data_IF_909088189352
#
_entry.id   IF_909088189352
#
_cell.length_a   1.000
_cell.length_b   1.000
_cell.length_c   1.000
_cell.angle_alpha   90.00
_cell.angle_beta   90.00
_cell.angle_gamma   90.00
#
_symmetry.space_group_name_H-M   'P 1'
#
loop_
_entity.id
_entity.type
_entity.pdbx_description
1 polymer ?
#
# COMPACT_ATOMS: atom_id res chain seq x y z
N UNK A 1 -16.25 -26.67 4.47
CA UNK A 1 -16.38 -24.86 4.80
C UNK A 1 -17.14 -24.40 4.23
N UNK A 2 -18.05 -23.40 4.47
CA UNK A 2 -18.78 -22.70 3.45
C UNK A 2 -17.79 -21.65 3.06
N UNK A 3 -17.13 -21.48 1.57
CA UNK A 3 -15.96 -20.41 0.71
C UNK A 3 -16.01 -19.67 1.71
N UNK A 4 -16.64 -17.95 2.20
CA UNK A 4 -15.91 -17.16 3.25
C UNK A 4 -15.44 -17.47 4.26
N UNK A 5 -15.93 -18.69 5.04
CA UNK A 5 -15.25 -18.56 6.08
C UNK A 5 -14.20 -19.74 5.58
N UNK A 6 -13.46 -19.86 4.81
CA UNK A 6 -12.05 -20.59 4.32
C UNK A 6 -11.65 -19.37 3.67
N UNK A 7 -11.81 -18.17 3.69
CA UNK A 7 -11.17 -17.51 3.03
C UNK A 7 -10.17 -16.90 3.78
N UNK A 8 -9.90 -17.35 4.98
CA UNK A 8 -8.88 -17.26 6.21
C UNK A 8 -7.36 -18.14 5.98
N UNK A 9 -7.78 -19.30 4.74
CA UNK A 9 -7.07 -19.97 4.41
C UNK A 9 -6.02 -19.94 3.38
N UNK A 10 -6.59 -18.98 2.17
CA UNK A 10 -6.18 -18.67 0.93
C UNK A 10 -4.81 -17.96 1.39
N UNK A 11 -3.62 -18.21 0.82
CA UNK A 11 -1.89 -17.95 1.36
C UNK A 11 -1.39 -16.83 0.13
N UNK A 12 -2.43 -16.75 -1.14
CA UNK A 12 -1.88 -15.43 -1.85
C UNK A 12 -3.73 -14.90 -2.52
N UNK A 13 -3.62 -13.75 -2.97
CA UNK A 13 -4.63 -12.89 -3.76
C UNK A 13 -5.14 -13.80 -4.88
N UNK A 14 -3.96 -14.99 -5.59
CA UNK A 14 -4.75 -15.40 -6.37
C UNK A 14 -5.42 -16.57 -5.73
N UNK A 15 -4.84 -17.65 -4.63
CA UNK A 15 -6.17 -18.47 -3.65
C UNK A 15 -7.24 -17.80 -3.58
N UNK A 16 -7.27 -16.64 -2.84
CA UNK A 16 -8.42 -16.11 -2.89
C UNK A 16 -9.03 -15.56 -3.82
N UNK A 17 -8.75 -15.02 -5.06
CA UNK A 17 -9.46 -15.13 -5.86
C UNK A 17 -9.79 -16.43 -6.63
N UNK A 18 -9.85 -17.63 -6.75
CA UNK A 18 -9.52 -18.28 -7.06
C UNK A 18 -11.39 -19.08 -5.81
N UNK A 19 -10.48 -19.05 -4.88
CA UNK A 19 -12.08 -19.65 -3.86
C UNK A 19 -13.36 -18.37 -3.96
N UNK A 20 -13.19 -17.48 -4.21
CA UNK A 20 -14.13 -16.46 -4.37
C UNK A 20 -15.05 -16.93 -5.26
N UNK A 21 -14.49 -17.73 -6.51
CA UNK A 21 -15.51 -17.60 -7.99
C UNK A 21 -16.37 -19.25 -7.57
N UNK A 22 -16.04 -19.75 -6.76
CA UNK A 22 -16.51 -21.10 -5.84
C UNK A 22 -17.91 -20.54 -5.29
N UNK A 23 -17.90 -19.38 -4.59
CA UNK A 23 -19.22 -19.15 -3.08
C UNK A 23 -20.41 -19.16 -3.88
N UNK A 24 -21.33 -19.87 -2.76
CA UNK A 24 -22.71 -19.47 -2.80
C UNK A 24 -23.58 -19.69 -1.67
N UNK A 25 -22.81 -18.81 -0.68
CA UNK A 25 -23.02 -18.52 0.79
C UNK A 25 -24.68 -18.01 0.60
N UNK A 26 -24.72 -17.08 -0.54
CA UNK A 26 -26.03 -16.11 -0.15
C UNK A 26 -26.83 -16.47 -1.54
N UNK A 27 -28.04 -17.40 -1.21
CA UNK A 27 -29.33 -18.18 -1.82
C UNK A 27 -29.43 -17.26 -2.59
N UNK A 28 -30.26 -15.80 -2.16
CA UNK A 28 -30.93 -14.55 -3.14
C UNK A 28 -29.71 -14.31 -4.28
N UNK A 29 -28.52 -14.18 -3.68
CA UNK A 29 -27.54 -13.81 -4.79
C UNK A 29 -27.25 -14.67 -6.13
N UNK A 30 -27.29 -15.96 -5.76
CA UNK A 30 -26.67 -16.82 -6.33
C UNK A 30 -28.06 -17.22 -7.01
N UNK A 31 -29.17 -16.76 -7.29
CA UNK A 31 -30.34 -17.36 -8.06
C UNK A 31 -30.25 -15.83 -8.80
N UNK A 32 -30.08 -14.84 -7.95
CA UNK A 32 -30.28 -13.72 -9.33
C UNK A 32 -29.04 -13.39 -10.16
N UNK A 33 -27.99 -13.60 -9.65
CA UNK A 33 -26.63 -13.61 -10.61
C UNK A 33 -26.84 -14.64 -11.88
N UNK A 34 -27.51 -15.95 -11.87
CA UNK A 34 -27.28 -16.95 -12.85
C UNK A 34 -28.27 -16.70 -13.50
N UNK A 35 -29.87 -16.08 -13.04
CA UNK A 35 -30.82 -15.71 -13.41
C UNK A 35 -30.39 -14.79 -14.60
N UNK A 36 -29.87 -13.36 -14.26
CA UNK A 36 -29.56 -12.64 -14.60
C UNK A 36 -28.38 -12.90 -16.13
N UNK A 37 -27.86 -14.25 -16.11
CA UNK A 37 -27.04 -14.52 -16.94
C UNK A 37 -27.78 -15.39 -17.85
N UNK A 38 -28.88 -16.22 -17.40
CA UNK A 38 -29.59 -16.90 -17.91
C UNK A 38 -31.05 -15.98 -19.07
N UNK A 39 -31.41 -15.01 -18.35
CA UNK A 39 -32.25 -14.11 -18.79
C UNK A 39 -31.73 -12.66 -19.34
N UNK A 40 -31.10 -12.45 -20.66
CA UNK A 40 -29.94 -11.84 -20.64
C UNK A 40 -30.93 -10.18 -21.04
N UNK A 41 -29.91 -8.97 -21.19
CA UNK A 41 -30.31 -8.36 -21.76
C UNK A 41 -30.59 -8.59 -23.22
N UNK A 42 -31.19 -7.82 -24.08
CA UNK A 42 -31.14 -7.93 -25.28
C UNK A 42 -30.04 -7.32 -26.37
N UNK A 43 -29.24 -6.30 -25.76
CA UNK A 43 -28.14 -5.72 -26.20
C UNK A 43 -27.07 -6.50 -26.09
N UNK A 44 -27.08 -8.06 -25.45
CA UNK A 44 -26.32 -8.36 -24.95
C UNK A 44 -26.84 -10.51 -24.67
N UNK A 45 -27.88 -10.71 -26.00
CA UNK A 45 -28.05 -11.59 -25.90
C UNK A 45 -26.91 -12.89 -25.98
N UNK A 46 -26.30 -12.71 -27.09
CA UNK A 46 -25.40 -13.58 -28.11
C UNK A 46 -23.99 -13.65 -26.81
N UNK A 47 -23.71 -12.71 -25.94
CA UNK A 47 -22.79 -12.82 -25.31
C UNK A 47 -22.79 -13.94 -24.27
N UNK A 48 -21.09 -14.80 -23.64
CA UNK A 48 -21.20 -15.28 -22.50
C UNK A 48 -21.66 -14.65 -21.29
N UNK A 49 -21.76 -15.34 -20.55
CA UNK A 49 -22.11 -14.45 -19.33
C UNK A 49 -21.47 -15.03 -17.71
N UNK A 50 -20.51 -14.31 -17.08
CA UNK A 50 -19.70 -15.09 -16.17
C UNK A 50 -20.45 -15.86 -15.05
N UNK A 51 -21.76 -15.27 -14.46
CA UNK A 51 -22.93 -15.43 -13.83
C UNK A 51 -22.32 -16.46 -12.18
N UNK A 52 -21.15 -15.77 -11.68
CA UNK A 52 -20.54 -16.47 -10.62
C UNK A 52 -19.79 -15.14 -9.91
N UNK A 53 -19.46 -15.42 -8.24
CA UNK A 53 -18.98 -14.36 -7.46
C UNK A 53 -17.43 -13.70 -8.78
N UNK A 54 -16.94 -12.30 -8.95
CA UNK A 54 -16.75 -11.50 -9.27
C UNK A 54 -14.99 -10.60 -8.49
N UNK A 55 -13.97 -11.71 -8.90
CA UNK A 55 -13.06 -11.58 -7.92
C UNK A 55 -12.43 -10.03 -8.26
N UNK A 56 -11.32 -10.06 -7.58
CA UNK A 56 -10.44 -8.45 -6.93
C UNK A 56 -9.50 -8.73 -8.77
N UNK A 57 -10.07 -7.04 -9.34
CA UNK A 57 -9.10 -6.88 -10.27
C UNK A 57 -7.78 -6.16 -9.76
N UNK A 58 -6.36 -6.52 -10.59
CA UNK A 58 -5.49 -5.33 -10.53
C UNK A 58 -4.50 -6.10 -9.64
N UNK A 59 -3.35 -5.75 -9.73
CA UNK A 59 -1.60 -6.49 -8.77
C UNK A 59 -2.11 -6.45 -7.37
N UNK A 60 -1.74 -7.98 -6.98
CA UNK A 60 -1.52 -8.33 -5.49
C UNK A 60 -0.31 -7.38 -4.85
N UNK A 61 0.18 -6.36 -5.12
CA UNK A 61 1.00 -6.02 -4.52
C UNK A 61 0.78 -4.60 -4.45
N UNK A 62 -0.49 -4.28 -4.91
CA UNK A 62 -0.99 -2.86 -5.12
C UNK A 62 -0.50 -1.86 -4.01
N UNK A 63 -0.53 -0.65 -4.11
CA UNK A 63 -0.93 0.31 -2.92
C UNK A 63 -1.72 0.82 -2.89
N UNK A 64 -2.18 1.30 -4.20
CA UNK A 64 -4.16 1.50 -3.90
C UNK A 64 -5.29 0.31 -3.96
N UNK A 65 -6.24 0.27 -3.41
CA UNK A 65 -7.08 0.00 -3.37
C UNK A 65 -8.86 0.35 -3.73
N UNK A 66 -9.54 0.68 -4.35
CA UNK A 66 -10.53 0.55 -4.61
C UNK A 66 -11.64 0.06 -4.53
N UNK A 67 -12.74 -0.04 -3.95
CA UNK A 67 -14.04 -0.21 -3.28
C UNK A 67 -15.21 0.33 -3.33
N UNK A 68 -15.72 -0.47 -4.46
CA UNK A 68 -17.01 -0.47 -4.75
C UNK A 68 -18.45 -0.60 -3.86
N UNK A 69 -19.31 -1.02 -4.39
CA UNK A 69 -20.17 -1.78 -3.83
C UNK A 69 -20.81 -3.23 -3.98
N UNK A 70 -21.02 -3.48 -4.98
CA UNK A 70 -20.85 -5.16 -5.60
C UNK A 70 -21.05 -4.95 -7.28
N UNK A 71 -20.86 -6.37 -8.01
CA UNK A 71 -20.56 -5.93 -9.10
C UNK A 71 -22.48 -5.66 -10.02
N UNK A 72 -22.55 -5.21 -11.30
CA UNK A 72 -23.48 -4.82 -11.87
C UNK A 72 -24.17 -6.24 -12.84
N UNK A 73 -25.32 -6.56 -12.51
CA UNK A 73 -26.33 -7.37 -13.28
C UNK A 73 -25.55 -7.96 -14.79
N UNK A 74 -25.51 -6.45 -15.27
CA UNK A 74 -25.37 -6.60 -16.72
C UNK A 74 -23.18 -6.17 -17.10
N UNK A 75 -22.60 -5.66 -15.81
CA UNK A 75 -21.57 -5.51 -16.21
C UNK A 75 -20.34 -6.48 -15.69
N UNK A 76 -20.25 -6.32 -14.25
CA UNK A 76 -18.75 -7.49 -13.87
C UNK A 76 -19.32 -8.63 -13.64
N UNK A 77 -21.31 -9.21 -13.54
CA UNK A 77 -22.04 -10.47 -13.33
C UNK A 77 -21.65 -11.20 -15.00
N UNK A 78 -21.86 -9.92 -16.19
CA UNK A 78 -21.60 -10.31 -17.62
C UNK A 78 -20.09 -11.03 -17.89
N UNK A 79 -18.97 -9.65 -17.35
CA UNK A 79 -17.77 -9.60 -17.76
C UNK A 79 -16.92 -10.70 -17.33
N UNK A 80 -17.47 -11.06 -15.96
CA UNK A 80 -16.15 -11.77 -15.31
C UNK A 80 -15.05 -10.65 -14.29
N UNK A 81 -14.78 -9.08 -14.46
CA UNK A 81 -14.09 -8.48 -13.80
C UNK A 81 -14.60 -6.84 -13.24
N UNK A 82 -14.24 -6.69 -12.17
CA UNK A 82 -14.46 -5.46 -11.61
C UNK A 82 -14.42 -4.42 -12.21
N UNK A 83 -16.12 -3.91 -12.21
CA UNK A 83 -16.63 -2.47 -13.06
C UNK A 83 -16.15 -2.50 -14.45
N UNK A 84 -16.84 -3.89 -15.00
CA UNK A 84 -16.05 -3.72 -16.86
C UNK A 84 -17.40 -4.11 -17.40
N UNK A 85 -17.69 -3.25 -18.31
CA UNK A 85 -18.88 -3.11 -19.25
C UNK A 85 -20.01 -3.01 -18.84
N UNK A 86 -19.71 -1.71 -17.77
CA UNK A 86 -21.33 -0.85 -17.65
C UNK A 86 -20.65 0.66 -17.60
N UNK A 87 -21.62 1.32 -17.27
CA UNK A 87 -21.70 3.17 -17.53
C UNK A 87 -20.53 3.42 -16.14
N UNK A 88 -20.62 2.22 -15.41
CA UNK A 88 -19.80 2.98 -14.15
C UNK A 88 -18.57 2.48 -13.68
N UNK A 89 -18.35 1.75 -14.71
CA UNK A 89 -16.97 0.80 -15.23
C UNK A 89 -16.30 1.85 -16.34
N UNK A 90 -17.57 2.98 -16.94
CA UNK A 90 -16.47 3.46 -18.72
C UNK A 90 -16.05 4.78 -17.42
N UNK A 91 -17.08 5.47 -16.57
CA UNK A 91 -16.49 6.38 -16.10
C UNK A 91 -15.04 6.12 -14.85
N UNK A 92 -15.05 4.87 -14.69
CA UNK A 92 -14.14 5.44 -13.47
C UNK A 92 -12.75 4.76 -14.56
N UNK A 93 -12.30 3.81 -15.35
CA UNK A 93 -11.63 3.39 -16.33
C UNK A 93 -10.68 4.44 -16.68
N UNK A 94 -12.03 5.44 -17.34
CA UNK A 94 -12.02 6.77 -17.96
C UNK A 94 -10.83 7.75 -17.18
N UNK A 95 -11.46 8.08 -15.98
CA UNK A 95 -10.58 8.63 -15.12
C UNK A 95 -9.12 8.08 -14.86
N UNK A 96 -9.09 6.94 -14.17
CA UNK A 96 -8.22 5.86 -13.90
C UNK A 96 -6.99 6.16 -14.74
N UNK A 97 -7.06 5.48 -16.42
CA UNK A 97 -6.57 5.82 -17.43
C UNK A 97 -5.84 7.43 -17.26
N UNK A 98 -6.79 8.55 -17.07
CA UNK A 98 -6.21 9.84 -17.15
C UNK A 98 -5.54 10.12 -15.81
N UNK A 99 -5.22 9.72 -15.20
CA UNK A 99 -4.22 9.76 -14.11
C UNK A 99 -3.46 8.84 -13.93
N UNK A 100 -3.00 7.81 -14.99
CA UNK A 100 -1.57 7.06 -14.99
C UNK A 100 -1.90 5.58 -13.83
N UNK A 101 -3.06 5.28 -13.88
CA UNK A 101 -3.36 3.68 -13.03
C UNK A 101 -3.64 3.08 -13.83
N UNK A 102 -4.05 2.97 -15.18
CA UNK A 102 -4.54 2.36 -16.21
C UNK A 102 -4.13 2.44 -17.52
N UNK A 103 -3.51 1.22 -17.99
CA UNK A 103 -3.16 1.32 -19.53
C UNK A 103 -4.10 2.05 -20.69
N UNK A 104 -5.39 2.01 -20.43
CA UNK A 104 -6.51 2.19 -21.45
C UNK A 104 -7.71 2.45 -20.31
N UNK A 105 -8.19 3.52 -20.96
CA UNK A 105 -9.85 4.43 -20.41
C UNK A 105 -10.95 3.15 -20.71
N UNK A 106 -10.75 2.05 -21.79
CA UNK A 106 -12.09 1.14 -21.83
C UNK A 106 -11.82 0.14 -21.31
N UNK A 107 -12.62 -0.51 -20.96
CA UNK A 107 -13.16 -1.87 -19.87
C UNK A 107 -14.17 -1.83 -20.53
N UNK A 108 -14.00 -3.52 -21.71
CA UNK A 108 -15.20 -3.99 -22.49
C UNK A 108 -14.76 -5.38 -21.99
N UNK A 109 -14.36 -6.31 -21.63
CA UNK A 109 -14.34 -7.85 -21.29
C UNK A 109 -12.51 -8.03 -20.62
N UNK A 110 -13.27 -9.29 -19.92
CA UNK A 110 -11.86 -9.86 -19.61
C UNK A 110 -10.58 -9.62 -20.00
N UNK A 111 -10.70 -9.94 -21.06
CA UNK A 111 -9.46 -10.30 -21.84
C UNK A 111 -9.06 -9.29 -22.74
N UNK A 112 -9.75 -7.83 -22.64
CA UNK A 112 -9.50 -6.72 -23.55
C UNK A 112 -7.78 -6.19 -23.39
N UNK A 113 -6.91 -6.70 -22.92
CA UNK A 113 -5.41 -6.55 -22.67
C UNK A 113 -5.52 -5.45 -21.24
N UNK A 114 -6.49 -4.63 -20.50
CA UNK A 114 -6.59 -3.57 -19.72
C UNK A 114 -5.76 -4.32 -18.48
N UNK A 115 -4.78 -3.09 -18.24
CA UNK A 115 -3.87 -3.27 -16.65
C UNK A 115 -3.87 -1.96 -15.65
N UNK A 116 -4.15 -2.59 -14.72
CA UNK A 116 -4.01 -1.64 -13.35
C UNK A 116 -2.94 -1.27 -13.00
N UNK A 117 -1.75 -0.37 -13.01
CA UNK A 117 -1.07 0.15 -12.26
C UNK A 117 -0.84 0.52 -10.74
N UNK A 118 -0.44 0.01 -10.04
CA UNK A 118 -0.59 -0.04 -8.65
C UNK A 118 -1.81 0.15 -8.08
N UNK A 119 -2.73 -0.35 -8.72
CA UNK A 119 -4.10 -0.22 -7.88
C UNK A 119 -4.75 -1.60 -8.26
N UNK A 120 -5.53 -1.81 -7.12
CA UNK A 120 -6.60 -3.29 -6.99
C UNK A 120 -7.77 -2.85 -7.17
N UNK A 121 -9.13 -3.32 -7.64
CA UNK A 121 -10.47 -3.36 -7.36
C UNK A 121 -11.10 -4.51 -6.80
N UNK A 122 -11.87 -3.87 -5.81
CA UNK A 122 -12.63 -5.03 -4.92
C UNK A 122 -14.01 -4.38 -4.53
N UNK A 123 -14.95 -5.05 -4.29
CA UNK A 123 -15.89 -4.53 -3.30
C UNK A 123 -16.52 -5.58 -2.21
N UNK A 124 -17.13 -4.88 -1.23
CA UNK A 124 -17.76 -5.75 0.11
C UNK A 124 -19.01 -7.03 -0.07
N UNK A 125 -19.03 -7.09 -1.43
CA UNK A 125 -20.32 -8.02 -1.96
C UNK A 125 -19.39 -8.21 -3.61
N UNK A 126 -19.31 -9.49 -3.56
CA UNK A 126 -18.57 -10.39 -4.72
C UNK A 126 -19.65 -10.53 -5.76
N UNK A 127 -20.91 -10.79 -5.57
CA UNK A 127 -22.17 -11.01 -6.12
C UNK A 127 -23.56 -10.18 -7.06
N UNK A 128 -23.67 -9.88 -7.93
CA UNK A 128 -24.85 -9.13 -8.49
C UNK A 128 -25.68 -9.33 -7.26
N UNK A 129 -26.37 -8.27 -6.77
CA UNK A 129 -27.19 -8.16 -6.02
C UNK A 129 -28.32 -8.05 -6.96
N UNK A 130 -29.68 -8.08 -6.37
CA UNK A 130 -31.26 -7.38 -7.33
C UNK A 130 -31.14 -5.89 -6.88
N UNK A 131 -31.84 -4.79 -7.67
CA UNK A 131 -31.55 -3.58 -7.97
C UNK A 131 -29.89 -3.28 -7.51
N UNK A 132 -29.26 -3.47 -7.62
CA UNK A 132 -27.96 -3.35 -7.28
C UNK A 132 -27.62 -2.74 -5.39
N UNK A 133 -28.62 -3.79 -4.44
CA UNK A 133 -28.76 -3.17 -3.26
C UNK A 133 -28.47 -4.75 -2.59
N UNK A 134 -27.69 -4.94 -1.86
CA UNK A 134 -27.09 -5.71 -1.25
C UNK A 134 -27.61 -5.58 -0.18
N UNK A 135 -28.09 -6.67 0.94
CA UNK A 135 -28.78 -6.57 2.71
C UNK A 135 -27.43 -6.58 3.09
N UNK A 136 -27.54 -6.33 4.50
CA UNK A 136 -26.62 -6.09 5.65
C UNK A 136 -26.25 -8.18 6.08
N UNK A 137 -27.08 -8.82 5.65
CA UNK A 137 -26.44 -10.09 6.32
C UNK A 137 -25.62 -10.70 4.47
N UNK A 138 -25.92 -10.46 3.23
CA UNK A 138 -25.08 -10.84 2.18
C UNK A 138 -23.40 -9.94 2.59
N UNK A 139 -23.49 -8.55 3.10
CA UNK A 139 -22.12 -8.06 3.00
C UNK A 139 -21.58 -8.93 4.07
N UNK A 140 -22.25 -9.21 5.27
CA UNK A 140 -21.78 -10.07 6.38
C UNK A 140 -20.97 -10.84 5.95
N UNK A 141 -21.59 -12.02 5.34
CA UNK A 141 -21.39 -13.16 5.16
C UNK A 141 -20.32 -12.82 3.56
N UNK A 142 -20.17 -12.06 3.14
CA UNK A 142 -19.34 -11.53 2.02
C UNK A 142 -17.72 -11.22 2.57
N UNK A 143 -17.97 -10.29 3.96
CA UNK A 143 -16.77 -9.40 4.45
C UNK A 143 -15.99 -10.44 4.96
N UNK A 144 -15.28 -11.71 4.88
CA UNK A 144 -14.49 -12.61 5.13
C UNK A 144 -13.47 -12.37 3.75
N UNK A 145 -14.32 -11.86 2.70
CA UNK A 145 -13.08 -11.97 1.29
C UNK A 145 -12.35 -10.49 1.58
N UNK A 146 -13.04 -9.81 1.62
CA UNK A 146 -12.48 -8.31 1.79
C UNK A 146 -11.34 -8.46 2.66
N UNK A 147 -11.47 -8.54 4.01
CA UNK A 147 -11.18 -8.46 5.03
C UNK A 147 -9.74 -9.36 4.89
N UNK A 148 -9.69 -10.69 4.23
CA UNK A 148 -8.17 -11.71 3.42
C UNK A 148 -7.35 -10.61 2.59
N UNK A 149 -8.56 -10.42 1.77
CA UNK A 149 -7.53 -9.50 0.61
C UNK A 149 -7.14 -8.54 1.07
N UNK A 150 -6.89 -7.08 1.72
CA UNK A 150 -6.45 -6.32 2.50
C UNK A 150 -5.27 -7.01 3.00
N UNK A 151 -5.53 -8.18 4.21
CA UNK A 151 -4.34 -8.61 4.90
C UNK A 151 -3.26 -9.28 3.67
N UNK A 152 -3.64 -9.81 2.67
CA UNK A 152 -2.73 -10.53 1.54
C UNK A 152 -2.19 -9.16 0.58
N UNK A 153 -2.85 -8.09 1.25
CA UNK A 153 -1.78 -6.98 0.57
C UNK A 153 -1.14 -5.96 1.14
N UNK A 154 0.63 -6.64 1.30
CA UNK A 154 1.79 -5.70 2.20
C UNK A 154 1.84 -4.19 2.01
N UNK A 155 1.74 -4.24 0.70
CA UNK A 155 2.11 -3.13 0.36
C UNK A 155 0.73 -1.72 0.41
N UNK A 156 -0.20 -1.95 0.85
CA UNK A 156 -1.40 -1.68 0.45
C UNK A 156 -1.25 0.17 1.75
N UNK A 157 -1.79 1.25 1.21
CA UNK A 157 -0.96 2.31 1.48
C UNK A 157 -2.51 3.35 1.47
N UNK A 158 -3.44 2.88 0.61
CA UNK A 158 -4.66 3.64 0.25
C UNK A 158 -5.57 2.82 -0.21
N UNK A 159 -7.02 3.03 0.55
CA UNK A 159 -7.91 2.86 0.22
C UNK A 159 -9.07 4.04 -0.50
N UNK A 160 -9.61 4.06 -1.72
CA UNK A 160 -10.63 4.66 -2.13
C UNK A 160 -11.89 4.08 -2.01
N UNK A 161 -12.96 4.57 -1.45
CA UNK A 161 -13.99 3.84 -1.24
C UNK A 161 -14.89 4.70 -2.01
N UNK A 162 -15.87 3.87 -2.87
CA UNK A 162 -17.18 4.43 -3.89
C UNK A 162 -18.16 4.63 -3.42
N UNK A 163 -18.73 5.18 -2.50
CA UNK A 163 -19.93 5.32 -2.04
C UNK A 163 -20.26 5.04 -0.27
N UNK A 164 -21.34 5.29 -0.24
CA UNK A 164 -21.39 5.07 1.86
C UNK A 164 -21.87 3.73 2.00
N UNK A 165 -22.02 2.72 1.37
CA UNK A 165 -22.41 1.29 1.37
C UNK A 165 -20.90 0.87 1.76
N UNK A 166 -20.07 1.05 0.40
CA UNK A 166 -18.32 0.72 0.31
C UNK A 166 -17.58 1.21 2.03
N UNK A 167 -18.24 2.42 2.23
CA UNK A 167 -17.32 3.35 3.60
C UNK A 167 -17.88 2.18 4.48
N UNK A 168 -18.67 2.28 5.02
CA UNK A 168 -19.51 1.59 6.26
C UNK A 168 -18.93 -0.01 6.03
N UNK A 169 -18.83 -0.68 4.95
CA UNK A 169 -18.52 -2.37 4.71
C UNK A 169 -16.71 -2.19 5.01
N UNK A 170 -16.51 -1.41 4.61
CA UNK A 170 -14.65 -1.25 4.97
C UNK A 170 -14.19 -0.88 6.51
N UNK A 171 -14.63 0.21 7.13
CA UNK A 171 -14.42 0.47 8.37
C UNK A 171 -14.95 -1.01 9.24
N UNK A 172 -16.06 -1.29 8.60
CA UNK A 172 -16.39 -2.83 9.49
C UNK A 172 -15.21 -3.97 9.72
N UNK A 173 -14.86 -4.03 8.71
CA UNK A 173 -14.14 -4.85 8.18
C UNK A 173 -12.47 -4.61 8.49
N UNK A 174 -12.21 -2.98 8.82
CA UNK A 174 -10.96 -2.86 9.22
C UNK A 174 -11.10 -2.47 10.86
N UNK A 175 -11.74 -2.81 11.55
CA UNK A 175 -11.99 -2.82 12.58
C UNK A 175 -12.34 -3.94 13.21
N UNK A 176 -12.76 -5.04 12.58
CA UNK A 176 -13.20 -6.37 13.24
C UNK A 176 -11.15 -7.37 13.15
N UNK A 177 -10.85 -6.06 11.45
CA UNK A 177 -9.16 -6.54 11.23
C UNK A 177 -8.02 -6.04 12.17
N UNK A 178 -8.26 -5.62 13.28
CA UNK A 178 -7.47 -4.85 14.41
C UNK A 178 -7.19 -3.58 14.00
N UNK A 179 -7.51 -2.84 13.07
CA UNK A 179 -7.04 -1.52 12.78
C UNK A 179 -7.67 -0.06 13.68
N UNK A 180 -7.10 0.43 14.48
CA UNK A 180 -7.58 1.59 14.74
C UNK A 180 -8.70 2.57 14.36
N UNK A 181 -9.72 2.47 14.47
CA UNK A 181 -10.84 3.03 13.77
C UNK A 181 -11.15 3.82 14.98
N UNK A 182 -11.29 5.46 14.50
CA UNK A 182 -11.96 6.08 15.37
C UNK A 182 -13.25 5.77 15.97
N UNK A 183 -14.11 6.50 16.92
CA UNK A 183 -15.30 6.42 17.81
C UNK A 183 -15.43 7.93 18.26
N UNK A 184 -16.44 8.56 18.00
CA UNK A 184 -17.74 7.40 16.97
C UNK A 184 -16.81 7.57 15.60
N UNK A 185 -17.85 6.35 15.09
CA UNK A 185 -17.27 6.43 13.28
C UNK A 185 -16.97 7.76 12.40
N UNK A 186 -16.26 7.43 11.44
CA UNK A 186 -16.32 8.57 10.69
C UNK A 186 -17.37 8.67 9.32
N UNK A 187 -17.54 9.74 9.54
CA UNK A 187 -19.01 9.96 8.44
C UNK A 187 -18.72 10.05 6.99
N UNK A 188 -19.26 9.46 6.24
CA UNK A 188 -19.03 9.24 4.58
C UNK A 188 -18.90 10.65 3.99
N UNK A 189 -17.99 10.99 3.34
CA UNK A 189 -17.98 12.35 2.36
C UNK A 189 -16.80 12.11 1.09
N UNK A 190 -17.62 12.70 0.08
CA UNK A 190 -16.51 12.74 -1.02
C UNK A 190 -15.45 13.85 -0.32
N UNK A 191 -14.07 13.17 -0.74
CA UNK A 191 -12.77 13.77 -0.67
C UNK A 191 -12.51 13.66 1.12
N UNK A 192 -13.61 12.61 2.02
CA UNK A 192 -13.21 12.53 3.66
C UNK A 192 -11.99 11.59 3.58
N UNK A 193 -11.18 11.90 4.37
CA UNK A 193 -9.77 11.53 4.68
C UNK A 193 -9.66 10.92 5.84
N UNK A 194 -9.14 9.64 6.15
CA UNK A 194 -9.73 8.89 7.61
C UNK A 194 -7.83 8.30 7.36
N UNK A 195 -7.18 8.54 8.41
CA UNK A 195 -5.75 8.12 8.33
C UNK A 195 -5.86 7.18 9.73
N UNK A 196 -5.58 5.85 9.31
CA UNK A 196 -5.36 4.58 10.45
C UNK A 196 -4.36 4.00 10.45
N UNK A 197 -3.85 3.56 12.04
CA UNK A 197 -2.97 2.70 12.15
C UNK A 197 -3.31 1.03 12.65
N UNK A 198 -2.63 0.11 12.61
CA UNK A 198 -2.77 -0.81 13.10
C UNK A 198 -1.27 -1.22 13.85
N UNK A 199 -2.23 -2.35 14.85
CA UNK A 199 -1.18 -2.42 15.98
C UNK A 199 0.59 -3.07 15.49
N UNK A 200 0.71 -3.65 14.43
CA UNK A 200 2.07 -4.24 13.52
C UNK A 200 2.50 -3.34 13.01
N UNK A 201 2.04 -1.74 13.13
CA UNK A 201 2.86 -0.76 12.55
C UNK A 201 2.34 -0.19 11.14
N UNK A 202 1.74 -1.58 10.59
CA UNK A 202 0.86 -0.61 9.30
C UNK A 202 0.36 0.50 9.17
N UNK A 203 0.20 1.50 7.86
CA UNK A 203 -0.77 2.93 8.14
C UNK A 203 -1.61 2.22 7.04
N UNK A 204 -2.47 3.20 6.95
CA UNK A 204 -3.81 3.29 5.98
C UNK A 204 -4.63 4.47 5.56
N UNK A 205 -4.62 5.32 4.05
CA UNK A 205 -5.55 6.14 4.26
C UNK A 205 -6.79 5.33 3.41
N UNK A 206 -8.14 5.79 4.61
CA UNK A 206 -9.30 5.78 3.65
C UNK A 206 -9.64 6.67 3.19
N UNK A 207 -9.95 7.21 1.95
CA UNK A 207 -10.48 8.19 1.07
C UNK A 207 -11.68 8.10 0.17
N UNK A 208 -12.92 9.10 1.27
CA UNK A 208 -14.32 8.64 0.24
C UNK A 208 -14.20 9.37 -0.90
N UNK A 209 -15.18 8.75 -1.73
CA UNK A 209 -15.38 9.33 -3.37
C UNK A 209 -16.95 9.07 -3.08
N UNK A 210 -17.85 9.78 -3.78
CA UNK A 210 -19.12 9.67 -4.62
C UNK A 210 -18.85 8.55 -5.34
N UNK A 211 -19.89 7.54 -5.52
CA UNK A 211 -20.27 6.29 -5.96
C UNK A 211 -20.57 7.03 -7.87
N UNK A 212 -19.64 6.12 -8.85
CA UNK A 212 -19.16 6.77 -9.74
C UNK A 212 -20.70 6.10 -10.74
N UNK A 213 -21.99 6.01 -10.09
CA UNK A 213 -22.99 5.79 -10.65
C UNK A 213 -23.89 5.88 -11.20
N UNK A 214 -24.12 6.11 -12.89
CA UNK A 214 -25.08 7.19 -13.84
C UNK A 214 -25.95 8.05 -13.35
N UNK A 215 -26.67 8.27 -11.74
CA UNK A 215 -26.97 8.66 -11.03
C UNK A 215 -26.60 10.18 -10.75
N UNK A 216 -25.22 9.75 -9.99
CA UNK A 216 -24.14 10.84 -9.34
C UNK A 216 -23.43 11.65 -11.01
N UNK A 217 -23.45 10.81 -11.78
CA UNK A 217 -22.91 11.61 -12.95
C UNK A 217 -23.31 12.16 -14.02
N UNK A 218 -24.31 12.19 -14.32
CA UNK A 218 -25.55 12.62 -14.98
C UNK A 218 -25.83 13.87 -13.66
N UNK A 219 -26.57 13.67 -12.91
CA UNK A 219 -26.91 14.79 -12.18
C UNK A 219 -25.80 16.13 -12.20
N UNK A 220 -24.40 15.68 -12.12
CA UNK A 220 -23.30 16.58 -11.52
C UNK A 220 -23.00 16.26 -10.03
N UNK A 221 -23.28 15.10 -9.49
CA UNK A 221 -23.23 15.05 -7.78
C UNK A 221 -21.80 14.71 -7.88
N UNK A 222 -20.95 13.83 -8.92
CA UNK A 222 -19.46 13.88 -9.29
C UNK A 222 -19.51 14.13 -10.43
N UNK A 223 -18.37 14.97 -10.43
CA UNK A 223 -17.45 15.00 -11.93
C UNK A 223 -16.70 13.82 -12.26
N UNK A 224 -16.10 14.33 -13.83
CA UNK A 224 -14.52 13.28 -14.07
C UNK A 224 -13.42 14.46 -13.45
N UNK A 225 -13.55 15.72 -13.30
CA UNK A 225 -12.23 16.40 -12.46
C UNK A 225 -12.82 16.38 -10.68
N UNK A 226 -13.59 15.74 -10.29
CA UNK A 226 -13.92 15.02 -8.80
C UNK A 226 -13.26 13.81 -8.63
N UNK A 227 -13.74 13.05 -9.68
CA UNK A 227 -13.30 11.77 -9.63
C UNK A 227 -11.22 11.78 -9.70
N UNK A 228 -11.30 12.34 -10.67
CA UNK A 228 -9.51 12.27 -10.97
C UNK A 228 -9.11 12.61 -10.31
N UNK A 229 -9.14 13.78 -9.28
CA UNK A 229 -8.91 14.58 -8.35
C UNK A 229 -8.40 13.52 -6.75
N UNK A 230 -9.64 12.88 -6.53
CA UNK A 230 -9.47 11.90 -5.75
C UNK A 230 -8.52 10.90 -5.76
N UNK A 231 -8.37 9.99 -7.41
CA UNK A 231 -7.79 9.18 -7.71
C UNK A 231 -6.29 9.92 -8.01
N UNK A 232 -5.54 10.99 -8.44
CA UNK A 232 -4.50 11.90 -8.03
C UNK A 232 -3.89 11.83 -6.38
N UNK A 233 -5.20 11.93 -5.46
CA UNK A 233 -4.85 12.02 -4.56
C UNK A 233 -4.03 11.01 -3.55
N UNK A 234 -5.02 9.73 -4.39
CA UNK A 234 -4.21 8.75 -3.77
C UNK A 234 -3.27 7.96 -4.22
N UNK A 235 -3.19 8.36 -5.58
CA UNK A 235 -1.58 8.02 -5.76
C UNK A 235 -0.50 8.67 -5.04
N UNK A 236 -0.03 10.14 -4.87
CA UNK A 236 0.30 10.99 -4.31
C UNK A 236 0.38 10.23 -2.81
N UNK A 237 -0.93 10.02 -1.82
CA UNK A 237 -0.41 9.44 -0.86
C UNK A 237 0.15 8.00 -0.50
N UNK A 238 -0.27 7.51 -1.35
CA UNK A 238 0.71 5.76 -1.64
C UNK A 238 2.01 6.14 -2.17
N UNK A 239 2.40 6.72 -3.08
CA UNK A 239 3.74 7.35 -3.35
C UNK A 239 4.42 7.66 -1.93
N UNK A 240 3.87 8.66 -1.48
CA UNK A 240 4.46 9.29 -0.16
C UNK A 240 4.79 8.45 0.81
N UNK A 241 4.00 7.61 0.87
CA UNK A 241 3.65 6.47 2.18
C UNK A 241 4.86 5.11 1.81
N UNK A 242 5.14 4.94 0.61
CA UNK A 242 6.33 4.23 -0.13
C UNK A 242 7.42 4.93 0.53
N UNK A 243 7.47 6.02 -0.10
CA UNK A 243 9.06 6.53 0.31
C UNK A 243 9.46 6.85 1.59
N UNK A 244 8.07 7.00 2.76
CA UNK A 244 8.11 6.65 4.18
C UNK A 244 8.86 5.48 4.52
N UNK A 245 8.16 4.54 3.82
CA UNK A 245 8.82 2.60 4.18
C UNK A 245 10.16 2.65 3.56
N UNK A 246 10.57 3.45 3.17
CA UNK A 246 11.82 3.33 2.16
C UNK A 246 12.77 3.67 3.14
N UNK A 247 12.68 5.45 2.44
CA UNK A 247 13.44 6.27 3.56
C UNK A 247 13.60 6.30 5.23
N UNK A 248 13.16 4.50 5.81
CA UNK A 248 13.01 4.51 7.09
C UNK A 248 14.70 2.91 7.19
N UNK A 249 14.65 2.44 5.91
CA UNK A 249 15.62 1.18 6.01
C UNK A 249 16.93 1.35 6.37
N UNK A 250 17.08 2.27 7.00
CA UNK A 250 18.66 2.49 7.40
C UNK A 250 18.96 1.89 8.12
N UNK A 251 20.36 0.67 7.88
CA UNK A 251 20.83 -0.39 9.14
C UNK A 251 22.30 -0.05 9.50
N UNK A 252 22.87 -0.63 10.81
CA UNK A 252 23.68 -0.45 11.50
C UNK A 252 24.38 -1.48 11.06
N UNK A 253 25.68 -1.85 10.62
CA UNK A 253 26.26 -3.11 10.56
C UNK A 253 27.23 -3.06 10.82
N UNK A 254 28.00 -4.12 11.60
CA UNK A 254 29.88 -4.43 10.95
C UNK A 254 29.84 -4.65 10.02
N UNK A 255 31.50 -3.64 9.06
CA UNK A 255 32.12 -4.40 8.24
C UNK A 255 32.39 -5.70 7.83
N UNK A 256 32.57 -6.14 9.18
CA UNK A 256 33.19 -7.48 9.45
C UNK A 256 31.92 -8.75 8.97
N UNK A 257 31.01 -7.83 8.93
CA UNK A 257 29.31 -9.34 8.99
C UNK A 257 29.64 -9.34 7.09
N UNK A 258 29.08 -10.78 6.64
CA UNK A 258 28.43 -10.77 5.06
C UNK A 258 27.55 -9.90 5.06
N UNK A 259 27.64 -9.63 3.36
CA UNK A 259 26.18 -9.02 3.24
C UNK A 259 25.20 -10.03 2.98
N UNK A 260 23.84 -9.63 3.26
CA UNK A 260 22.67 -10.21 3.23
C UNK A 260 21.87 -9.56 2.48
N UNK A 261 21.02 -10.44 1.69
CA UNK A 261 19.44 -9.87 0.78
C UNK A 261 18.68 -8.59 1.38
N UNK A 262 18.87 -7.45 0.56
CA UNK A 262 18.30 -6.33 1.07
C UNK A 262 18.78 -5.37 2.21
N UNK A 263 20.47 -5.85 1.94
CA UNK A 263 21.28 -4.49 2.68
C UNK A 263 21.46 -3.41 1.88
N UNK A 264 20.60 -3.58 0.62
CA UNK A 264 20.66 -2.71 -0.61
C UNK A 264 22.34 -1.78 -0.35
N UNK A 265 22.11 -0.58 -0.29
CA UNK A 265 23.38 -0.11 -0.98
C UNK A 265 24.13 0.16 0.39
N UNK A 266 25.56 -0.54 0.36
CA UNK A 266 26.29 -0.55 1.47
C UNK A 266 27.76 0.50 1.47
N UNK A 267 27.81 1.64 2.53
CA UNK A 267 28.30 2.73 2.83
C UNK A 267 29.41 2.41 3.97
N UNK A 268 30.62 2.42 3.84
CA UNK A 268 30.93 2.55 4.92
C UNK A 268 31.25 4.24 5.42
N UNK A 269 30.97 4.22 7.23
CA UNK A 269 30.59 5.13 7.15
C UNK A 269 32.17 5.75 8.46
N UNK A 270 33.05 4.85 8.55
CA UNK A 270 34.59 5.14 9.12
C UNK A 270 35.32 5.83 8.02
N UNK A 271 35.89 6.83 9.25
CA UNK A 271 37.23 7.71 8.70
C UNK A 271 38.45 6.50 8.17
N UNK A 272 38.56 5.74 8.71
CA UNK A 272 39.76 4.95 8.95
C UNK A 272 38.93 3.18 8.22
N UNK A 273 39.72 2.85 6.94
CA UNK A 273 39.93 1.37 6.56
C UNK A 273 39.62 0.59 7.55
N UNK A 274 39.29 -0.56 7.67
CA UNK A 274 39.08 -1.79 8.74
C UNK A 274 39.89 -2.35 8.59
N UNK A 275 40.66 -3.07 9.78
CA UNK A 275 41.94 -3.68 9.07
C UNK A 275 41.32 -5.14 9.35
N UNK A 276 42.32 -6.24 7.90
CA UNK A 276 41.88 -7.20 7.81
C UNK A 276 41.13 -7.36 6.68
N UNK A 277 40.17 -6.62 6.08
CA UNK A 277 39.59 -6.33 5.42
C UNK A 277 39.65 -5.70 4.48
N UNK A 278 39.57 -6.61 3.21
CA UNK A 278 40.14 -6.70 1.47
C UNK A 278 39.10 -5.47 0.66
N UNK A 279 39.13 -4.73 -0.30
CA UNK A 279 38.42 -3.36 -0.79
C UNK A 279 37.64 -4.67 -1.76
N UNK A 280 37.81 -5.89 -2.41
CA UNK A 280 37.22 -6.92 -2.61
C UNK A 280 36.21 -7.34 -1.99
N UNK A 281 36.16 -7.82 -0.96
CA UNK A 281 35.63 -8.65 0.12
C UNK A 281 34.38 -7.34 0.97
N UNK A 282 34.92 -6.29 0.97
CA UNK A 282 33.60 -5.57 1.65
C UNK A 282 32.70 -5.22 0.54
N UNK A 283 32.88 -5.43 -0.59
CA UNK A 283 31.24 -5.07 -1.30
C UNK A 283 31.05 -3.80 -0.73
N UNK A 284 31.64 -2.70 -0.98
CA UNK A 284 30.80 -1.50 -0.48
C UNK A 284 30.35 -0.54 -1.72
N UNK A 285 29.40 -0.18 -2.19
CA UNK A 285 28.68 0.66 -3.02
C UNK A 285 29.61 2.10 -2.55
N UNK A 286 29.99 2.52 -1.93
CA UNK A 286 30.75 3.91 -1.21
C UNK A 286 31.45 4.04 -0.22
N UNK A 287 32.43 4.73 0.10
CA UNK A 287 33.37 5.03 1.22
C UNK A 287 32.95 6.77 1.64
N UNK A 288 31.82 6.73 2.45
CA UNK A 288 31.88 8.23 2.79
C UNK A 288 32.54 8.47 4.02
N UNK A 289 34.08 9.06 3.89
CA UNK A 289 34.94 9.27 4.82
C UNK A 289 34.72 10.95 5.71
N UNK A 290 33.86 11.65 5.15
CA UNK A 290 33.52 12.94 5.19
C UNK A 290 32.30 13.47 6.21
N UNK A 291 31.53 11.77 6.46
CA UNK A 291 30.76 11.77 7.63
C UNK A 291 31.63 11.61 9.15
N UNK A 292 32.41 10.99 9.06
CA UNK A 292 33.05 10.26 9.95
C UNK A 292 33.33 11.25 11.13
N UNK A 293 33.25 11.17 12.63
CA UNK A 293 32.90 12.34 13.51
C UNK A 293 34.65 12.56 13.36
N UNK A 294 35.44 13.62 13.95
CA UNK A 294 36.56 14.66 13.84
C UNK A 294 37.74 13.57 14.94
N UNK A 295 38.57 13.35 14.19
CA UNK A 295 40.08 12.80 15.11
C UNK A 295 39.69 13.29 17.04
N UNK A 296 39.49 14.46 16.86
CA UNK A 296 39.42 14.66 18.33
C UNK A 296 37.93 14.51 19.34
N UNK A 297 37.09 14.89 18.32
CA UNK A 297 35.84 14.10 19.27
C UNK A 297 35.91 12.39 19.48
N UNK A 298 35.85 12.10 18.58
CA UNK A 298 36.50 10.32 18.40
C UNK A 298 37.51 9.85 19.95
N UNK A 299 38.79 10.77 19.71
CA UNK A 299 38.90 10.94 21.16
C UNK A 299 38.51 10.83 22.67
N UNK A 300 37.89 11.88 22.25
CA UNK A 300 37.19 12.93 23.64
C UNK A 300 35.96 11.83 23.78
N UNK A 301 35.33 11.37 22.80
CA UNK A 301 33.95 10.76 23.47
C UNK A 301 34.57 9.04 23.64
N UNK A 302 35.64 8.30 23.02
CA UNK A 302 36.29 7.14 23.96
C UNK A 302 34.88 5.85 23.67
N UNK A 303 34.03 6.01 22.98
CA UNK A 303 32.71 5.21 23.38
C UNK A 303 32.57 5.17 24.67
N UNK A 304 32.27 6.36 25.57
CA UNK A 304 32.08 6.03 27.21
C UNK A 304 30.50 6.22 26.70
N UNK A 305 29.85 5.35 27.17
CA UNK A 305 28.18 5.29 27.42
C UNK A 305 28.15 6.67 28.41
N UNK A 306 28.87 7.04 29.12
CA UNK A 306 28.33 8.34 30.01
C UNK A 306 28.43 10.21 28.87
N UNK A 307 29.64 9.78 28.17
CA UNK A 307 29.64 10.50 27.19
C UNK A 307 28.21 10.57 26.26
N UNK A 308 27.56 9.44 26.06
CA UNK A 308 27.15 9.67 24.76
C UNK A 308 26.07 10.56 24.37
N UNK A 309 25.19 11.67 25.04
CA UNK A 309 24.34 12.12 24.64
C UNK A 309 25.45 13.75 24.42
N UNK A 310 26.38 14.07 24.87
CA UNK A 310 27.54 15.16 24.38
C UNK A 310 28.10 14.72 23.20
N UNK A 311 28.18 13.20 22.80
CA UNK A 311 28.74 13.13 22.08
C UNK A 311 27.70 13.22 20.73
N UNK A 312 26.86 13.15 20.63
CA UNK A 312 25.50 13.61 19.65
C UNK A 312 25.24 14.49 19.49
N UNK A 313 25.56 15.72 19.83
CA UNK A 313 25.57 16.82 20.02
C UNK A 313 26.41 17.71 19.46
N UNK A 314 27.59 17.74 19.92
CA UNK A 314 28.89 17.78 19.14
C UNK A 314 28.88 16.94 17.31
N UNK A 315 28.97 15.63 17.55
CA UNK A 315 28.56 14.94 15.90
C UNK A 315 27.87 16.03 15.15
N UNK A 316 26.32 16.25 15.92
CA UNK A 316 26.06 16.92 14.73
C UNK A 316 26.29 18.23 14.37
N UNK A 317 26.62 18.95 15.22
CA UNK A 317 27.38 20.07 14.95
C UNK A 317 28.45 19.86 13.71
N UNK A 318 29.57 18.88 13.77
CA UNK A 318 30.47 18.75 13.21
C UNK A 318 29.65 17.89 11.60
N UNK A 319 28.57 17.48 11.72
CA UNK A 319 28.16 17.10 10.61
C UNK A 319 27.00 18.26 9.82
N UNK A 320 27.18 19.72 10.30
CA UNK A 320 26.56 20.95 9.61
C UNK A 320 27.57 21.95 9.16
N UNK A 321 28.67 20.87 9.33
CA UNK A 321 30.31 21.82 8.36
C UNK A 321 30.45 21.55 7.18
N UNK A 322 30.56 22.31 6.22
CA UNK A 322 29.96 22.01 4.63
C UNK A 322 30.34 20.90 4.02
N UNK A 323 31.81 19.95 4.35
CA UNK A 323 32.22 18.99 3.62
C UNK A 323 31.19 17.81 3.70
N UNK A 324 30.94 18.00 5.81
CA UNK A 324 30.01 16.71 6.15
C UNK A 324 28.52 16.92 5.97
N UNK A 325 28.49 18.24 5.49
CA UNK A 325 27.15 18.25 5.09
C UNK A 325 26.70 17.97 3.38
N UNK A 326 27.39 18.36 2.87
CA UNK A 326 27.42 18.09 1.35
C UNK A 326 27.53 16.10 1.21
N UNK A 327 28.49 15.34 2.16
CA UNK A 327 28.68 13.97 2.23
C UNK A 327 27.01 13.65 2.99
N UNK A 328 26.70 14.37 4.09
CA UNK A 328 25.17 13.83 4.67
C UNK A 328 23.95 14.30 3.35
N UNK A 329 24.02 14.97 3.07
CA UNK A 329 23.07 14.55 1.68
C UNK A 329 22.84 13.88 0.80
N UNK A 330 24.16 14.05 0.20
CA UNK A 330 24.63 12.46 -0.61
C UNK A 330 24.26 11.47 -0.08
N UNK A 331 24.31 11.20 1.19
CA UNK A 331 23.82 9.82 2.05
C UNK A 331 22.23 10.06 2.04
N UNK A 332 21.62 11.04 2.36
CA UNK A 332 20.45 10.74 2.43
C UNK A 332 19.40 10.51 0.69
N UNK A 333 20.17 10.66 -0.46
CA UNK A 333 19.89 10.49 -1.30
C UNK A 333 19.97 9.01 -1.69
N UNK A 334 21.02 8.95 -1.37
CA UNK A 334 21.30 7.26 -1.35
C UNK A 334 19.94 6.18 -0.56
N UNK A 335 19.36 7.17 0.64
CA UNK A 335 18.40 6.41 1.40
C UNK A 335 17.12 6.70 0.82
N UNK A 336 17.17 7.80 -0.13
CA UNK A 336 15.93 8.23 -0.85
C UNK A 336 15.62 7.25 -2.19
N UNK A 337 16.64 6.55 -2.69
CA UNK A 337 16.74 5.45 -3.77
C UNK A 337 16.16 4.17 -3.09
N UNK A 338 16.54 4.08 -1.74
CA UNK A 338 16.46 2.59 -1.21
C UNK A 338 17.16 2.30 0.24
N UNK A 339 17.06 0.58 0.28
CA UNK A 339 17.64 0.58 1.70
C UNK A 339 19.33 0.89 1.60
N UNK A 340 19.88 1.03 2.56
CA UNK A 340 21.10 1.26 2.91
C UNK A 340 21.62 1.02 4.06
N UNK A 341 22.86 -0.09 4.18
CA UNK A 341 23.65 -0.33 5.09
C UNK A 341 24.68 0.24 5.35
N UNK A 342 24.77 0.95 6.66
CA UNK A 342 25.69 1.85 7.24
C UNK A 342 26.50 1.04 7.84
N UNK A 343 28.09 0.55 7.06
CA UNK A 343 29.13 0.02 7.65
C UNK A 343 30.18 0.36 8.74
N UNK A 344 30.32 -0.01 9.82
CA UNK A 344 31.32 0.19 10.75
C UNK A 344 32.04 -0.35 11.37
N UNK A 345 33.01 -0.22 11.65
CA UNK A 345 34.38 -1.11 12.62
C UNK A 345 34.11 -1.08 13.21
N UNK A 346 32.90 -0.12 14.48
CA UNK A 346 32.83 -0.07 15.83
C UNK A 346 32.45 -1.56 16.35
N UNK A 347 32.67 -1.78 17.81
CA UNK A 347 32.32 -2.94 18.41
C UNK A 347 30.54 -2.73 19.21
N UNK A 348 30.56 -1.38 19.51
CA UNK A 348 29.32 -0.95 20.41
C UNK A 348 28.89 -0.17 19.30
N UNK A 349 27.76 -0.86 18.77
CA UNK A 349 26.90 -0.56 17.52
C UNK A 349 25.95 0.11 18.31
N UNK A 350 25.43 0.22 19.14
CA UNK A 350 24.29 0.76 19.66
C UNK A 350 25.00 2.37 20.34
N UNK A 351 25.68 2.82 19.90
CA UNK A 351 26.30 4.09 20.96
C UNK A 351 27.69 4.54 19.91
N UNK A 352 27.46 3.88 18.79
CA UNK A 352 28.32 4.45 17.36
C UNK A 352 28.12 5.69 16.39
N UNK A 353 28.95 6.26 16.23
CA UNK A 353 28.21 7.65 15.22
C UNK A 353 27.38 6.86 14.22
N UNK A 354 27.59 5.59 13.76
CA UNK A 354 27.12 5.11 12.44
C UNK A 354 25.54 5.18 12.67
N UNK A 355 25.26 4.55 14.23
CA UNK A 355 23.78 4.78 14.84
C UNK A 355 23.14 6.19 14.88
N UNK A 356 23.72 6.87 15.67
CA UNK A 356 23.57 8.62 15.00
C UNK A 356 23.08 8.93 13.81
N UNK A 357 24.10 8.42 12.56
CA UNK A 357 23.87 8.29 11.32
C UNK A 357 22.43 7.57 11.27
N UNK A 358 22.27 6.84 11.50
CA UNK A 358 21.30 6.12 11.06
C UNK A 358 19.64 6.97 11.59
N UNK A 359 19.81 7.02 13.00
CA UNK A 359 18.55 8.14 13.73
C UNK A 359 18.52 9.19 12.65
N UNK A 360 19.93 9.89 12.42
CA UNK A 360 19.48 11.60 11.75
C UNK A 360 18.88 10.98 10.47
N UNK A 361 19.44 10.33 9.38
CA UNK A 361 19.10 9.68 8.43
C UNK A 361 17.54 9.43 8.12
N UNK A 362 16.93 8.53 9.25
CA UNK A 362 15.91 8.43 9.50
C UNK A 362 14.83 9.52 10.29
N UNK A 363 15.10 10.68 10.44
CA UNK A 363 14.47 11.20 11.04
C UNK A 363 13.75 11.01 12.78
N UNK A 364 14.64 10.07 13.60
CA UNK A 364 14.37 9.69 14.95
C UNK A 364 16.11 10.48 15.74
N UNK A 365 15.33 10.46 16.70
CA UNK A 365 15.98 11.11 17.83
C UNK A 365 17.74 10.02 18.59
N UNK A 366 18.82 10.04 18.19
CA UNK A 366 19.97 9.45 18.72
C UNK A 366 19.34 8.73 19.60
N UNK A 367 18.59 9.78 20.61
CA UNK A 367 18.85 9.72 22.38
C UNK A 367 17.83 9.16 23.00
N UNK A 368 16.84 8.40 22.05
CA UNK A 368 15.29 7.77 22.09
C UNK A 368 15.50 6.41 21.89
N UNK A 369 15.26 5.94 22.66
CA UNK A 369 15.46 4.16 22.37
C UNK A 369 14.43 3.26 21.94
#
# INVERSE_FOLDING_TARGET
MRAPSAAVTARSVADLDELITTCRACPRLVAWREEAARVKRAAFADEPYWGRPVPGFGPADARILIVGLAPAAHGANRTGRMFTGDRSGDVLFAALHAVGLANQPLAVSADDGLELFDTRMSSPVRCAPPANKPTPQERRNCAPFLAREISLMPRLRVAVVLGAFGWQALFAVLDEGGWRVPRPRPAFGHGARVDLAHPDGRTLAVVGCFHVSQRNTFTGRLTPAMLEEVLRSARTIAEDRAREGTRMTVRVKRVYEAEQNGDGARVLVDRLWPRGVSKDRADLSQWCKAIAPSTELRKWYEHDPAKYPGFVDRYRAELAEPEAAEAFRALQALVDEGPVTLLTASKAEDISHAHVLAALLTGRDPLER
#
